data_IF_683407259637
#
_entry.id   IF_683407259637
#
_cell.length_a   1.000
_cell.length_b   1.000
_cell.length_c   1.000
_cell.angle_alpha   90.00
_cell.angle_beta   90.00
_cell.angle_gamma   90.00
#
_symmetry.space_group_name_H-M   'P 1'
#
loop_
_entity.id
_entity.type
_entity.pdbx_description
1 polymer ?
#
# COMPACT_ATOMS: atom_id res chain seq x y z
N UNK A 1 -11.11 12.24 32.41
CA UNK A 1 -9.99 12.68 31.82
C UNK A 1 -8.46 12.07 31.20
N UNK A 2 -8.45 10.55 32.28
CA UNK A 2 -7.37 9.89 31.18
C UNK A 2 -7.54 9.61 29.95
N UNK A 3 -9.19 9.11 29.65
CA UNK A 3 -9.00 8.35 27.83
C UNK A 3 -8.88 9.28 27.15
N UNK A 4 -9.30 10.99 27.16
CA UNK A 4 -9.29 12.09 26.33
C UNK A 4 -7.59 12.64 26.14
N UNK A 5 -6.72 12.20 27.29
CA UNK A 5 -5.36 12.02 27.45
C UNK A 5 -4.53 11.04 26.32
N UNK A 6 -5.00 9.82 26.48
CA UNK A 6 -4.26 8.86 25.88
C UNK A 6 -4.67 8.94 24.48
N UNK A 7 -5.72 9.14 24.20
CA UNK A 7 -6.57 9.52 22.82
C UNK A 7 -5.79 10.55 21.77
N UNK A 8 -5.46 11.44 22.57
CA UNK A 8 -4.76 12.43 22.03
C UNK A 8 -3.40 12.15 22.08
N UNK A 9 -2.68 11.42 22.73
CA UNK A 9 -1.38 10.95 22.61
C UNK A 9 -0.94 9.90 21.55
N UNK A 10 -2.20 9.55 21.59
CA UNK A 10 -2.32 8.41 20.23
C UNK A 10 -2.16 9.09 19.02
N UNK A 11 -2.60 10.03 18.84
CA UNK A 11 -2.84 10.61 17.73
C UNK A 11 -1.83 11.39 17.07
N UNK A 12 -0.82 12.18 18.01
CA UNK A 12 0.52 12.97 18.02
C UNK A 12 1.51 11.81 17.75
N UNK A 13 1.14 10.63 18.66
CA UNK A 13 2.49 9.64 17.86
C UNK A 13 1.90 8.71 16.67
N UNK A 14 0.69 9.17 16.17
CA UNK A 14 0.74 8.35 14.34
C UNK A 14 1.15 9.34 13.44
N UNK A 15 1.18 11.15 13.75
CA UNK A 15 1.72 11.76 12.91
C UNK A 15 3.10 11.42 12.20
N UNK A 16 4.10 11.13 13.22
CA UNK A 16 5.90 10.33 13.14
C UNK A 16 5.61 9.55 11.88
N UNK A 17 4.95 8.40 12.31
CA UNK A 17 4.25 7.03 10.90
C UNK A 17 4.05 7.57 9.54
N UNK A 18 3.36 8.59 9.72
CA UNK A 18 2.64 8.87 8.74
C UNK A 18 3.82 9.94 7.85
N UNK A 19 4.65 10.83 8.28
CA UNK A 19 5.74 11.26 7.58
C UNK A 19 6.89 10.29 7.31
N UNK A 20 7.46 9.09 7.90
CA UNK A 20 8.16 8.00 7.37
C UNK A 20 7.27 7.43 5.85
N UNK A 21 6.04 6.89 6.08
CA UNK A 21 5.60 6.72 4.90
C UNK A 21 5.43 7.85 3.58
N UNK A 22 5.19 8.99 3.69
CA UNK A 22 4.91 10.62 2.79
C UNK A 22 6.78 10.18 2.21
N UNK A 23 7.99 9.89 2.95
CA UNK A 23 9.21 10.27 2.82
C UNK A 23 9.70 8.86 2.00
N UNK A 24 8.88 8.05 2.21
CA UNK A 24 9.40 6.95 1.72
C UNK A 24 8.52 7.03 0.15
N UNK A 25 7.08 7.14 -0.08
CA UNK A 25 6.67 7.46 -1.19
C UNK A 25 7.31 8.68 -2.31
N UNK A 26 7.85 9.83 -1.56
CA UNK A 26 8.36 10.67 -2.27
C UNK A 26 10.00 10.10 -3.11
N UNK A 27 10.67 9.64 -2.30
CA UNK A 27 11.66 8.70 -2.98
C UNK A 27 11.44 7.68 -3.97
N UNK A 28 10.33 6.31 -3.35
CA UNK A 28 10.16 5.73 -4.33
C UNK A 28 9.26 6.49 -5.72
N UNK A 29 8.47 7.30 -5.78
CA UNK A 29 7.83 7.97 -6.82
C UNK A 29 9.06 8.89 -7.67
N UNK A 30 9.99 9.09 -7.13
CA UNK A 30 11.21 9.65 -8.06
C UNK A 30 12.12 8.77 -8.44
N UNK A 31 12.60 7.45 -7.79
CA UNK A 31 13.26 6.49 -8.56
C UNK A 31 14.46 6.14 -7.48
N UNK A 32 14.23 6.87 -6.58
CA UNK A 32 15.61 7.03 -6.10
C UNK A 32 16.01 6.25 -4.90
N UNK A 33 16.83 5.15 -4.88
CA UNK A 33 17.14 4.60 -3.66
C UNK A 33 17.17 5.14 -2.35
N UNK A 34 16.37 3.81 -1.53
CA UNK A 34 16.27 4.26 -0.06
C UNK A 34 17.64 4.83 0.65
N UNK A 35 18.38 3.71 0.06
CA UNK A 35 19.44 3.02 0.92
C UNK A 35 21.27 3.86 0.03
N UNK A 36 22.07 4.13 1.14
CA UNK A 36 23.31 4.54 0.32
C UNK A 36 24.31 3.40 0.73
N UNK A 37 25.53 3.61 0.59
CA UNK A 37 26.29 2.88 0.92
C UNK A 37 26.99 2.71 2.55
N UNK A 38 26.69 4.06 2.79
CA UNK A 38 26.04 4.33 4.80
C UNK A 38 25.02 4.76 5.06
N UNK A 39 24.91 3.92 6.01
CA UNK A 39 22.87 4.51 6.28
C UNK A 39 22.90 5.77 6.63
N UNK A 40 23.98 6.49 7.58
CA UNK A 40 24.40 7.99 7.59
C UNK A 40 23.79 8.93 6.20
N UNK A 41 24.24 8.75 5.38
CA UNK A 41 24.11 9.11 3.62
C UNK A 41 23.02 8.60 3.00
N UNK A 42 22.27 7.62 3.39
CA UNK A 42 21.13 7.15 2.93
C UNK A 42 19.82 8.25 2.50
N UNK A 43 19.39 8.17 1.37
CA UNK A 43 18.78 9.98 1.07
C UNK A 43 17.36 9.18 1.65
N UNK A 44 17.08 8.22 1.73
CA UNK A 44 16.14 8.37 3.63
C UNK A 44 16.39 8.85 5.01
N UNK A 45 17.42 8.62 5.23
CA UNK A 45 18.32 9.75 6.27
C UNK A 45 18.16 10.80 6.41
N UNK A 46 19.09 11.45 5.18
CA UNK A 46 18.92 12.67 4.82
C UNK A 46 17.01 13.39 4.42
N UNK A 47 16.58 12.95 3.91
CA UNK A 47 15.24 13.59 3.82
C UNK A 47 14.73 13.68 5.60
N UNK A 48 14.84 12.28 6.28
CA UNK A 48 14.18 12.55 7.57
C UNK A 48 14.88 13.59 8.53
N UNK A 49 16.20 13.97 8.70
CA UNK A 49 16.81 15.47 9.29
C UNK A 49 16.46 16.30 8.36
N UNK A 50 15.89 16.67 6.93
CA UNK A 50 15.73 17.48 6.53
C UNK A 50 14.32 17.87 7.37
N UNK A 51 13.29 16.84 7.42
CA UNK A 51 12.06 17.38 7.93
C UNK A 51 12.35 17.34 9.52
N UNK A 52 13.00 16.66 10.13
CA UNK A 52 13.28 16.96 11.54
C UNK A 52 13.53 18.55 11.74
N UNK A 53 14.27 19.18 10.93
CA UNK A 53 14.92 20.71 11.18
C UNK A 53 13.31 21.54 10.91
N UNK A 54 12.49 21.42 10.31
CA UNK A 54 11.15 21.84 10.01
C UNK A 54 10.24 21.43 11.36
N UNK A 55 10.65 19.59 12.05
CA UNK A 55 9.55 19.09 12.58
C UNK A 55 10.59 19.20 14.16
N UNK A 56 10.90 19.85 14.80
CA UNK A 56 11.04 19.56 16.38
C UNK A 56 10.80 18.01 17.14
N UNK A 57 8.89 17.78 16.66
CA UNK A 57 8.58 16.12 17.70
C UNK A 57 8.55 14.90 16.36
N UNK A 58 9.77 15.12 15.29
CA UNK A 58 10.25 14.44 14.11
C UNK A 58 11.36 14.15 15.01
N UNK A 59 12.13 15.04 15.19
CA UNK A 59 13.41 15.26 15.61
C UNK A 59 13.81 14.38 17.06
N UNK A 60 12.74 14.91 17.70
CA UNK A 60 12.38 13.94 19.54
C UNK A 60 12.42 13.01 18.99
N UNK A 61 11.37 12.16 18.14
CA UNK A 61 10.96 10.79 17.99
C UNK A 61 12.08 10.01 17.18
N UNK A 62 13.05 10.71 16.19
CA UNK A 62 14.44 9.66 15.73
C UNK A 62 15.10 9.64 17.05
N UNK A 63 15.46 10.60 17.90
CA UNK A 63 16.24 10.28 18.84
C UNK A 63 15.99 9.18 20.11
N UNK A 64 14.67 9.50 20.34
CA UNK A 64 13.59 8.20 21.54
C UNK A 64 13.59 7.23 21.25
N UNK A 65 13.54 6.95 19.55
CA UNK A 65 13.36 5.63 19.37
C UNK A 65 14.13 5.15 18.46
N UNK A 66 15.36 4.76 19.30
CA UNK A 66 16.58 3.99 18.54
C UNK A 66 16.11 2.79 17.45
N UNK A 67 16.39 2.82 16.25
CA UNK A 67 16.04 2.07 15.43
C UNK A 67 15.29 1.21 14.96
N UNK A 68 14.63 1.23 15.89
CA UNK A 68 13.31 0.58 15.62
C UNK A 68 12.28 0.55 14.59
N UNK A 69 11.85 1.53 14.30
CA UNK A 69 10.68 1.72 12.69
C UNK A 69 11.36 2.83 11.66
N UNK A 70 12.77 2.79 11.51
CA UNK A 70 13.75 2.78 10.72
C UNK A 70 14.85 2.02 10.02
N UNK A 71 14.36 0.80 10.97
CA UNK A 71 15.54 -0.33 10.35
C UNK A 71 15.21 -1.10 9.08
N UNK A 72 16.12 -1.28 8.80
CA UNK A 72 15.71 -2.00 7.13
C UNK A 72 14.92 -2.61 6.76
N UNK A 73 14.53 -3.59 7.78
CA UNK A 73 13.42 -4.68 7.83
C UNK A 73 11.83 -3.54 7.94
N UNK A 74 11.80 -2.69 8.56
CA UNK A 74 10.20 -2.30 8.72
C UNK A 74 10.81 -0.74 7.11
N UNK A 75 11.09 -0.64 6.73
CA UNK A 75 11.47 -0.17 5.83
C UNK A 75 10.81 -0.96 4.48
N UNK A 76 11.44 -2.19 4.68
CA UNK A 76 10.88 -3.10 3.64
C UNK A 76 9.55 -3.01 3.62
N UNK A 77 9.37 -3.49 4.44
CA UNK A 77 8.00 -3.91 4.88
C UNK A 77 7.06 -2.78 4.67
N UNK A 78 7.46 -1.81 4.99
CA UNK A 78 6.48 -0.60 4.44
C UNK A 78 6.39 -0.20 2.71
N UNK A 79 7.40 -0.16 2.21
CA UNK A 79 7.72 -0.34 1.12
C UNK A 79 6.76 -1.23 0.47
N UNK A 80 6.72 -2.64 0.41
CA UNK A 80 5.85 -3.66 0.44
C UNK A 80 4.11 -3.24 0.84
N UNK A 81 4.39 -2.60 1.58
CA UNK A 81 2.62 -1.98 1.97
C UNK A 81 2.37 -0.81 1.04
N UNK A 82 3.28 -0.03 0.17
CA UNK A 82 3.15 1.15 -0.46
C UNK A 82 2.72 0.60 -1.65
N UNK A 83 3.83 -0.36 -1.95
CA UNK A 83 3.90 -1.08 -3.55
C UNK A 83 2.59 -1.71 -3.34
N UNK A 84 1.78 -2.74 -2.66
CA UNK A 84 0.77 -2.77 -2.60
C UNK A 84 -0.45 -2.45 -2.77
N UNK A 85 -0.66 -1.14 -2.05
CA UNK A 85 -1.64 0.12 -2.50
C UNK A 85 -1.64 0.59 -3.62
N UNK A 86 -0.84 0.78 -4.36
CA UNK A 86 -0.64 1.23 -5.78
C UNK A 86 -1.16 0.40 -6.34
N UNK A 87 -0.52 -1.19 -6.50
CA UNK A 87 -0.94 -1.92 -6.89
C UNK A 87 -2.95 -2.49 -6.96
N UNK A 88 -3.16 -2.22 -6.13
CA UNK A 88 -4.48 -1.79 -5.89
C UNK A 88 -5.63 -1.48 -6.29
N UNK A 89 -4.62 -0.21 -6.32
CA UNK A 89 -5.58 1.31 -6.71
C UNK A 89 -5.63 1.51 -8.33
N UNK A 90 -4.19 0.60 -9.05
CA UNK A 90 -4.14 0.31 -10.32
C UNK A 90 -5.44 -0.75 -10.97
N UNK A 91 -5.22 -1.86 -9.90
CA UNK A 91 -6.28 -2.96 -10.06
C UNK A 91 -7.91 -2.32 -10.27
N UNK A 92 -7.89 -1.63 -9.02
CA UNK A 92 -9.30 -1.53 -8.75
C UNK A 92 -9.79 -0.12 -10.22
N UNK A 93 -9.11 0.79 -10.72
CA UNK A 93 -8.88 1.71 -12.07
C UNK A 93 -9.22 0.80 -13.48
N UNK A 94 -8.87 -0.56 -13.53
CA UNK A 94 -8.70 -1.66 -14.43
C UNK A 94 -10.27 -2.15 -14.46
N UNK A 95 -11.04 -2.50 -12.76
CA UNK A 95 -11.78 -2.44 -13.13
C UNK A 95 -13.12 -1.72 -13.29
N UNK A 96 -13.27 -0.83 -13.13
CA UNK A 96 -14.08 0.02 -13.00
C UNK A 96 -14.33 0.35 -14.74
N UNK A 97 -13.14 -0.08 -15.59
CA UNK A 97 -12.90 0.50 -17.11
C UNK A 97 -14.16 -0.27 -17.34
N UNK A 98 -14.48 0.50 -18.61
CA UNK A 98 -15.96 0.04 -19.34
C UNK A 98 -15.24 -0.86 -20.12
N UNK A 99 -14.22 -0.73 -20.91
CA UNK A 99 -13.10 -1.28 -21.55
C UNK A 99 -13.12 -3.16 -21.15
N UNK A 100 -12.74 -3.12 -19.59
CA UNK A 100 -12.66 -4.38 -18.75
C UNK A 100 -14.01 -5.54 -18.56
N UNK A 101 -14.82 -4.17 -18.11
CA UNK A 101 -16.14 -5.30 -18.50
C UNK A 101 -16.57 -5.72 -19.82
N UNK A 102 -16.66 -4.91 -20.66
CA UNK A 102 -16.83 -5.57 -22.37
C UNK A 102 -16.33 -6.41 -22.70
N UNK A 103 -14.73 -6.92 -22.60
CA UNK A 103 -13.77 -7.95 -22.89
C UNK A 103 -14.18 -9.12 -21.53
N UNK A 104 -14.72 -8.72 -20.14
CA UNK A 104 -15.48 -9.67 -19.39
C UNK A 104 -16.36 -10.31 -19.83
N UNK A 105 -17.06 -10.00 -20.40
CA UNK A 105 -18.68 -10.04 -20.85
C UNK A 105 -18.64 -11.29 -22.34
N UNK A 106 -17.46 -10.81 -23.08
CA UNK A 106 -16.94 -11.82 -24.58
C UNK A 106 -16.44 -12.97 -24.06
N UNK A 107 -15.91 -13.18 -23.06
CA UNK A 107 -15.01 -14.08 -22.50
C UNK A 107 -16.34 -15.23 -21.74
N UNK A 108 -16.83 -14.98 -21.11
CA UNK A 108 -17.79 -15.46 -20.18
C UNK A 108 -18.60 -16.64 -21.30
N UNK A 109 -17.88 -17.62 -21.45
CA UNK A 109 -18.25 -18.80 -21.84
C UNK A 109 -20.18 -19.40 -21.53
N UNK A 110 -20.82 -19.30 -22.58
CA UNK A 110 -21.88 -19.59 -22.24
C UNK A 110 -22.42 -20.95 -21.46
N UNK A 111 -23.28 -21.02 -20.28
CA UNK A 111 -23.01 -22.15 -19.42
C UNK A 111 -23.58 -23.41 -20.36
N UNK A 112 -22.68 -24.54 -20.27
CA UNK A 112 -23.16 -25.34 -20.99
C UNK A 112 -24.11 -26.06 -20.28
N UNK A 113 -25.09 -25.80 -20.80
CA UNK A 113 -26.39 -26.72 -20.16
C UNK A 113 -27.44 -26.64 -20.86
N UNK A 114 -27.16 -27.06 -21.63
CA UNK A 114 -28.55 -27.68 -22.65
C UNK A 114 -27.93 -28.74 -23.47
N UNK A 115 -27.86 -30.19 -22.50
CA UNK A 115 -27.33 -31.23 -24.08
C UNK A 115 -28.20 -32.44 -22.68
N UNK A 116 -28.84 -32.36 -21.95
CA UNK A 116 -29.99 -33.06 -21.52
C UNK A 116 -31.08 -33.19 -21.27
N UNK A 117 -32.07 -32.95 -22.55
CA UNK A 117 -33.62 -33.46 -22.69
C UNK A 117 -34.02 -33.40 -24.82
N UNK A 118 -33.43 -33.86 -25.01
CA UNK A 118 -33.81 -34.59 -25.93
C UNK A 118 -33.35 -36.13 -26.49
N UNK A 119 -33.51 -36.93 -25.97
CA UNK A 119 -33.63 -38.51 -26.27
C UNK A 119 -34.74 -39.21 -25.37
N UNK A 120 -35.68 -38.71 -25.63
CA UNK A 120 -36.88 -39.55 -24.60
C UNK A 120 -38.34 -39.17 -25.61
N UNK A 121 -38.34 -38.67 -27.48
CA UNK A 121 -39.32 -38.91 -27.43
C UNK A 121 -39.39 -39.75 -29.31
N UNK A 122 -39.15 -40.75 -29.10
CA UNK A 122 -39.17 -41.35 -30.29
C UNK A 122 -39.01 -42.94 -29.89
N UNK A 123 -40.24 -44.15 -29.10
CA UNK A 123 -40.66 -44.77 -29.03
C UNK A 123 -41.94 -45.00 -28.43
N UNK A 124 -42.93 -44.57 -29.58
CA UNK A 124 -43.94 -45.27 -29.17
C UNK A 124 -45.06 -45.12 -30.39
N UNK A 125 -44.86 -45.12 -31.88
CA UNK A 125 -45.81 -45.55 -32.67
C UNK A 125 -45.70 -46.65 -33.97
#
# INVERSE_FOLDING_TARGET
>A
MLSSSHSQQKKDNRKCPLKIISNLKFLTGQGLPLRGDYDTDSNFMQLMKLRARDDPRLAEWLEKKTNKYVSHDIQNELLKVVALSVLQGISHSIQESTFYSIMNKENASYPTSTYVSSKEMVRDC
#
